data_IF_116607558323
#
_entry.id   IF_116607558323
#
_cell.length_a   1.000
_cell.length_b   1.000
_cell.length_c   1.000
_cell.angle_alpha   90.00
_cell.angle_beta   90.00
_cell.angle_gamma   90.00
#
_symmetry.space_group_name_H-M   'P 1'
#
loop_
_entity.id
_entity.type
_entity.pdbx_description
1 polymer ?
#
# COMPACT_ATOMS: atom_id res chain seq x y z
N UNK A 1 9.40 14.53 -8.95
CA UNK A 1 9.78 14.69 -7.43
C UNK A 1 10.11 13.73 -6.47
N UNK A 2 11.05 13.85 -5.44
CA UNK A 2 11.52 12.21 -4.73
C UNK A 2 11.22 12.60 -3.29
N UNK A 3 10.33 11.64 -3.06
CA UNK A 3 10.01 10.92 -1.72
C UNK A 3 10.71 10.11 -1.07
N UNK A 4 10.78 10.50 0.24
CA UNK A 4 12.21 9.67 1.55
C UNK A 4 11.03 9.03 2.32
N UNK A 5 10.91 7.82 2.31
CA UNK A 5 9.89 7.36 3.40
C UNK A 5 11.09 6.67 4.57
N UNK A 6 10.00 6.50 5.86
CA UNK A 6 10.99 6.53 7.32
C UNK A 6 11.72 4.53 7.32
N UNK A 7 10.92 4.07 6.08
CA UNK A 7 11.09 2.42 6.44
C UNK A 7 12.67 2.02 5.89
N UNK A 8 12.98 3.08 4.96
CA UNK A 8 14.47 3.05 4.19
C UNK A 8 14.09 3.16 2.78
N UNK A 9 13.39 3.28 1.88
CA UNK A 9 13.07 3.52 0.72
C UNK A 9 13.16 5.28 0.32
N UNK A 10 14.47 5.65 -0.51
CA UNK A 10 14.41 6.96 -0.78
C UNK A 10 15.21 6.66 -2.22
N UNK A 11 14.76 6.07 -3.42
CA UNK A 11 14.72 5.97 -4.75
C UNK A 11 13.79 6.13 -5.41
N UNK A 12 12.61 6.17 -4.79
CA UNK A 12 11.29 6.51 -5.83
C UNK A 12 11.44 7.65 -6.74
N UNK A 13 11.08 7.85 -8.16
CA UNK A 13 10.95 8.72 -8.63
C UNK A 13 9.42 9.18 -9.15
N UNK A 14 8.27 10.51 -8.79
CA UNK A 14 7.06 10.60 -8.96
C UNK A 14 7.19 11.27 -9.55
N UNK A 15 6.04 11.78 -10.43
CA UNK A 15 5.65 12.92 -11.52
C UNK A 15 4.36 13.56 -10.54
N UNK A 16 3.87 14.37 -10.70
CA UNK A 16 3.06 15.32 -10.47
C UNK A 16 1.71 14.63 -10.65
N UNK A 17 1.17 14.28 -12.25
CA UNK A 17 0.39 13.59 -12.65
C UNK A 17 -0.04 12.48 -11.85
N UNK A 18 1.36 11.56 -11.56
CA UNK A 18 0.65 10.59 -10.84
C UNK A 18 0.71 10.30 -9.17
N UNK A 19 1.37 11.54 -8.67
CA UNK A 19 0.77 11.61 -7.77
C UNK A 19 -0.48 12.09 -7.35
N UNK A 20 -1.28 13.10 -8.19
CA UNK A 20 -2.79 13.59 -8.45
C UNK A 20 -3.62 12.05 -8.70
N UNK A 21 -3.36 11.58 -9.39
CA UNK A 21 -4.05 10.11 -9.78
C UNK A 21 -4.26 8.78 -8.54
N UNK A 22 -2.75 8.90 -7.85
CA UNK A 22 -2.81 8.44 -6.71
C UNK A 22 -4.24 8.99 -5.55
N UNK A 23 -4.27 10.07 -5.30
CA UNK A 23 -4.69 11.22 -4.76
C UNK A 23 -6.38 10.86 -4.77
N UNK A 24 -6.79 11.17 -6.43
CA UNK A 24 -8.02 10.88 -6.82
C UNK A 24 -8.97 9.41 -6.18
N UNK A 25 -7.76 8.03 -6.95
CA UNK A 25 -7.81 6.84 -6.56
C UNK A 25 -8.04 6.14 -5.35
N UNK A 26 -6.89 6.53 -4.14
CA UNK A 26 -7.04 6.60 -3.41
C UNK A 26 -7.82 5.63 -2.62
N UNK A 27 -9.25 5.53 -2.63
CA UNK A 27 -10.50 4.53 -1.60
C UNK A 27 -10.03 3.54 -2.54
N UNK A 28 -10.58 3.40 -4.18
CA UNK A 28 -10.08 2.48 -4.72
C UNK A 28 -9.29 0.97 -4.87
N UNK A 29 -8.14 1.99 -4.57
CA UNK A 29 -6.58 1.58 -4.81
C UNK A 29 -6.65 0.89 -3.31
N UNK A 30 -6.93 1.44 -2.47
CA UNK A 30 -6.70 0.77 -0.86
C UNK A 30 -7.74 0.30 -0.72
N UNK A 31 -8.74 -0.18 -1.44
CA UNK A 31 -9.48 -0.97 -0.86
C UNK A 31 -9.45 -2.64 -1.49
N UNK A 32 -8.70 -2.14 -3.19
CA UNK A 32 -8.04 -3.44 -3.69
C UNK A 32 -7.03 -3.53 -3.05
N UNK A 33 -5.88 -3.03 -2.74
CA UNK A 33 -5.08 -3.27 -2.09
C UNK A 33 -5.26 -4.76 -1.21
N UNK A 34 -6.59 -3.95 0.17
CA UNK A 34 -6.67 -4.28 1.11
C UNK A 34 -6.91 -6.19 0.95
N UNK A 35 -8.19 -6.19 -0.04
CA UNK A 35 -8.63 -7.39 -1.20
C UNK A 35 -7.68 -8.41 -1.30
N UNK A 36 -6.39 -7.85 -1.94
CA UNK A 36 -5.49 -8.58 -2.36
C UNK A 36 -4.69 -9.44 -0.90
N UNK A 37 -4.46 -8.73 -0.19
CA UNK A 37 -4.09 -9.07 1.29
C UNK A 37 -4.22 -10.47 1.98
N UNK A 38 -5.79 -10.00 2.61
CA UNK A 38 -6.63 -10.90 2.71
C UNK A 38 -6.29 -11.99 1.80
N UNK A 39 -6.72 -11.90 0.39
CA UNK A 39 -6.80 -13.33 -0.31
C UNK A 39 -5.38 -14.07 0.13
N UNK A 40 -4.15 -13.42 0.05
CA UNK A 40 -3.13 -13.45 0.32
C UNK A 40 -3.03 -14.14 1.97
N UNK A 41 -3.62 -14.15 2.43
CA UNK A 41 -3.74 -14.26 3.84
C UNK A 41 -2.61 -13.29 4.85
N UNK A 42 -2.13 -12.25 3.81
CA UNK A 42 -1.58 -11.39 5.03
C UNK A 42 -2.27 -10.00 5.66
N UNK A 43 -1.38 -9.35 6.21
CA UNK A 43 -1.20 -8.31 7.32
C UNK A 43 -0.63 -7.03 6.67
N UNK A 44 -1.55 -6.12 6.69
CA UNK A 44 -0.56 -4.82 6.46
C UNK A 44 0.04 -4.33 7.68
N UNK A 45 -0.01 -5.02 9.17
CA UNK A 45 0.69 -4.58 10.29
C UNK A 45 1.74 -5.60 10.30
N UNK A 46 2.84 -5.41 10.38
CA UNK A 46 4.37 -5.92 10.63
C UNK A 46 4.27 -6.92 11.72
N UNK A 47 4.00 -8.00 11.97
CA UNK A 47 3.92 -8.82 12.66
C UNK A 47 2.37 -9.60 13.37
N UNK A 48 1.33 -8.93 12.40
CA UNK A 48 0.01 -9.55 12.83
C UNK A 48 0.26 -10.78 11.99
N UNK A 49 0.15 -11.75 11.92
CA UNK A 49 -0.54 -13.57 11.48
C UNK A 49 -1.98 -13.61 11.33
N UNK A 50 -2.50 -13.48 10.45
CA UNK A 50 -3.84 -13.70 9.81
C UNK A 50 -4.13 -15.56 10.25
N UNK A 51 -4.39 -15.73 11.38
CA UNK A 51 -5.20 -16.86 12.11
C UNK A 51 -6.71 -17.08 11.35
N UNK A 52 -6.59 -17.79 10.16
CA UNK A 52 -8.30 -18.13 10.01
C UNK A 52 -8.64 -19.66 10.88
N UNK A 53 -9.39 -19.26 12.00
CA UNK A 53 -10.19 -20.46 12.64
C UNK A 53 -11.29 -21.03 11.56
N UNK A 54 -10.55 -22.11 10.78
CA UNK A 54 -11.71 -22.84 10.29
C UNK A 54 -12.13 -24.32 11.38
#
# INVERSE_FOLDING_TARGET
MQITFNDGHDSGIFTWDYLYELGEGYTDNWISYLGRLHEAGQSRESGVQVVNLT
#
